data_IF_406223541826
#
_entry.id   IF_406223541826
#
_cell.length_a   1.000
_cell.length_b   1.000
_cell.length_c   1.000
_cell.angle_alpha   90.00
_cell.angle_beta   90.00
_cell.angle_gamma   90.00
#
_symmetry.space_group_name_H-M   'P 1'
#
loop_
_entity.id
_entity.type
_entity.pdbx_description
1 polymer ?
#
# COMPACT_ATOMS: atom_id res chain seq x y z
N UNK A 1 35.55 -31.63 -27.36
CA UNK A 1 34.77 -30.85 -26.47
C UNK A 1 34.89 -30.85 -25.15
N UNK A 2 35.79 -29.89 -24.50
CA UNK A 2 36.35 -29.31 -23.51
C UNK A 2 35.32 -29.26 -22.32
N UNK A 3 35.25 -30.08 -21.37
CA UNK A 3 34.30 -29.43 -19.76
C UNK A 3 34.46 -28.35 -19.84
N UNK A 4 33.09 -27.92 -19.48
CA UNK A 4 32.88 -27.05 -18.95
C UNK A 4 33.19 -26.13 -17.95
N UNK A 5 34.52 -25.48 -17.48
CA UNK A 5 34.82 -24.41 -16.93
C UNK A 5 34.13 -23.98 -15.50
N UNK A 6 32.60 -23.64 -15.64
CA UNK A 6 31.78 -23.43 -14.57
C UNK A 6 31.63 -24.31 -13.03
N UNK A 7 32.39 -25.51 -12.83
CA UNK A 7 32.55 -26.24 -12.21
C UNK A 7 34.02 -25.85 -11.06
N UNK A 8 34.67 -25.02 -11.14
CA UNK A 8 36.03 -25.40 -10.85
C UNK A 8 36.20 -23.64 -10.36
N UNK A 9 35.82 -22.96 -10.00
CA UNK A 9 35.69 -21.50 -9.85
C UNK A 9 34.32 -20.95 -8.87
N UNK A 10 34.92 -21.33 -7.49
CA UNK A 10 34.15 -20.97 -6.22
C UNK A 10 34.63 -20.97 -5.28
N UNK A 11 33.96 -20.85 -3.84
CA UNK A 11 34.42 -19.88 -2.64
C UNK A 11 35.79 -21.25 -1.69
N UNK A 12 35.68 -22.42 -2.37
CA UNK A 12 36.47 -23.49 -1.95
C UNK A 12 37.36 -23.69 -2.97
N UNK A 13 38.20 -23.03 -4.06
CA UNK A 13 38.32 -23.31 -4.92
C UNK A 13 40.07 -23.88 -3.95
N UNK A 14 40.67 -25.03 -4.39
CA UNK A 14 41.67 -25.38 -3.62
C UNK A 14 43.31 -25.33 -4.48
N UNK A 15 44.23 -25.30 -4.04
CA UNK A 15 45.81 -25.02 -4.83
C UNK A 15 45.77 -25.78 -5.36
N UNK A 16 45.44 -27.36 -5.68
CA UNK A 16 45.93 -28.43 -6.51
C UNK A 16 44.53 -27.90 -7.82
N UNK A 17 43.49 -27.28 -7.71
CA UNK A 17 42.35 -27.32 -8.62
C UNK A 17 42.98 -25.61 -9.56
N UNK A 18 43.74 -24.61 -8.78
CA UNK A 18 43.97 -23.32 -9.02
C UNK A 18 45.21 -23.76 -10.34
N UNK A 19 46.19 -24.92 -9.40
CA UNK A 19 47.55 -25.52 -10.79
C UNK A 19 46.98 -25.97 -11.58
N UNK A 20 46.01 -26.90 -11.93
CA UNK A 20 44.89 -27.40 -12.99
C UNK A 20 44.57 -26.50 -14.22
N UNK A 21 44.15 -24.90 -13.42
CA UNK A 21 43.68 -23.95 -14.60
C UNK A 21 44.96 -23.37 -14.72
N UNK A 22 45.93 -23.14 -14.14
CA UNK A 22 47.34 -22.76 -14.57
C UNK A 22 48.03 -23.45 -16.02
N UNK A 23 47.73 -24.96 -16.04
CA UNK A 23 48.10 -25.88 -16.56
C UNK A 23 47.43 -25.49 -18.14
N UNK A 24 46.05 -25.18 -18.06
CA UNK A 24 45.36 -25.32 -19.39
C UNK A 24 45.69 -24.15 -19.90
N UNK A 25 46.46 -23.25 -19.45
CA UNK A 25 46.92 -21.87 -20.02
C UNK A 25 46.43 -20.57 -20.03
N UNK A 26 47.09 -19.84 -20.22
CA UNK A 26 46.90 -17.92 -20.31
C UNK A 26 44.96 -17.81 -19.96
N UNK A 27 44.57 -18.66 -21.29
CA UNK A 27 43.09 -17.78 -21.37
C UNK A 27 42.30 -18.63 -20.53
N UNK A 28 42.55 -19.79 -19.87
CA UNK A 28 41.36 -20.48 -18.71
C UNK A 28 42.10 -19.67 -17.33
N UNK A 29 42.98 -19.00 -16.98
CA UNK A 29 43.09 -18.44 -16.01
C UNK A 29 42.46 -16.82 -16.15
N UNK A 30 42.43 -16.81 -17.16
CA UNK A 30 41.92 -15.03 -17.39
C UNK A 30 40.44 -15.40 -17.37
N UNK A 31 40.13 -16.70 -17.68
CA UNK A 31 38.58 -16.64 -17.43
C UNK A 31 37.94 -16.87 -15.82
N UNK A 32 38.58 -17.71 -15.28
CA UNK A 32 38.69 -17.87 -14.00
C UNK A 32 38.72 -16.61 -12.57
N UNK A 33 39.62 -15.76 -13.27
CA UNK A 33 39.72 -14.37 -12.52
C UNK A 33 38.64 -13.83 -12.88
N UNK A 34 38.24 -13.81 -13.96
CA UNK A 34 36.87 -12.84 -14.55
C UNK A 34 35.53 -13.28 -13.90
N UNK A 35 35.00 -15.01 -13.83
CA UNK A 35 34.34 -15.38 -13.22
C UNK A 35 34.13 -14.91 -11.46
N UNK A 36 35.14 -15.07 -10.81
CA UNK A 36 35.30 -14.58 -9.81
C UNK A 36 35.29 -13.39 -9.48
N UNK A 37 35.73 -12.52 -10.37
CA UNK A 37 35.16 -10.92 -10.38
C UNK A 37 33.44 -10.60 -10.42
N UNK A 38 32.96 -11.46 -11.10
CA UNK A 38 31.71 -11.36 -11.08
C UNK A 38 30.79 -12.04 -9.89
N UNK A 39 31.12 -13.39 -9.74
CA UNK A 39 30.42 -13.60 -8.74
C UNK A 39 30.76 -12.57 -7.09
N UNK A 40 31.74 -12.00 -6.63
CA UNK A 40 32.06 -11.11 -6.03
C UNK A 40 31.15 -10.01 -6.17
N UNK A 41 30.95 -9.23 -7.39
CA UNK A 41 30.24 -8.51 -7.41
C UNK A 41 28.60 -8.59 -7.16
N UNK A 42 28.27 -9.62 -7.46
CA UNK A 42 26.61 -9.81 -7.68
C UNK A 42 26.60 -10.71 -6.01
N UNK A 43 27.46 -10.66 -5.17
CA UNK A 43 27.35 -11.61 -3.28
C UNK A 43 27.72 -9.81 -2.80
N UNK A 44 28.57 -9.05 -3.10
CA UNK A 44 28.46 -7.84 -2.31
C UNK A 44 27.46 -6.89 -2.35
N UNK A 45 26.58 -6.79 -3.53
CA UNK A 45 25.30 -6.12 -4.38
C UNK A 45 25.95 -4.59 -4.26
N UNK A 46 24.70 -3.92 -4.83
CA UNK A 46 24.92 -2.19 -5.28
C UNK A 46 25.79 -1.79 -3.91
N UNK A 47 26.63 -0.71 -4.33
CA UNK A 47 27.39 -0.14 -2.93
C UNK A 47 26.41 0.94 -2.61
N UNK A 48 25.35 1.40 -3.22
CA UNK A 48 24.18 2.20 -2.97
C UNK A 48 23.20 1.73 -2.52
N UNK A 49 21.91 1.34 -1.85
CA UNK A 49 20.79 1.17 -1.58
C UNK A 49 19.97 2.08 -2.36
N UNK A 50 19.04 0.38 -3.07
CA UNK A 50 18.35 0.68 -3.62
C UNK A 50 17.12 2.32 -3.56
N UNK A 51 16.66 2.71 -4.14
CA UNK A 51 15.58 3.81 -3.95
C UNK A 51 14.37 3.21 -3.62
N UNK A 52 13.78 2.13 -3.36
CA UNK A 52 13.06 1.29 -2.76
C UNK A 52 13.26 0.99 -1.27
N UNK A 53 14.59 0.67 -0.77
CA UNK A 53 15.14 0.38 0.26
C UNK A 53 14.95 0.95 1.66
N UNK A 54 13.82 0.82 2.29
CA UNK A 54 13.07 2.02 3.73
C UNK A 54 14.11 2.21 4.62
N UNK A 55 14.29 3.04 5.55
CA UNK A 55 15.52 3.35 5.90
C UNK A 55 15.91 2.66 6.91
N UNK A 56 15.08 1.84 7.90
CA UNK A 56 15.24 0.66 8.30
C UNK A 56 16.42 -0.14 8.08
N UNK A 57 16.04 -0.28 6.71
CA UNK A 57 17.11 -1.54 6.13
C UNK A 57 18.44 -1.22 5.28
N UNK A 58 18.80 0.30 5.74
CA UNK A 58 20.05 1.20 5.12
C UNK A 58 21.26 0.92 6.61
N UNK A 59 22.25 0.12 6.36
CA UNK A 59 23.19 -0.21 7.54
C UNK A 59 23.11 1.57 8.36
N UNK A 60 23.19 1.57 9.39
CA UNK A 60 23.86 3.14 10.54
C UNK A 60 25.03 3.52 9.37
N UNK A 61 26.16 2.54 9.30
CA UNK A 61 27.19 3.39 8.86
C UNK A 61 27.07 4.06 7.19
N UNK A 62 25.87 3.66 6.59
CA UNK A 62 25.73 4.38 5.26
C UNK A 62 24.54 5.02 5.12
N UNK A 63 24.04 5.34 6.33
CA UNK A 63 23.07 6.66 6.56
C UNK A 63 23.58 8.08 6.56
N UNK A 64 23.31 8.97 5.98
CA UNK A 64 23.61 9.97 5.70
C UNK A 64 23.55 10.81 6.85
N UNK A 65 24.33 11.08 7.71
CA UNK A 65 24.86 12.27 8.51
C UNK A 65 23.65 13.15 8.65
N UNK A 66 22.20 12.67 9.79
CA UNK A 66 21.53 13.86 9.40
C UNK A 66 22.40 15.26 10.37
N UNK A 67 22.02 16.47 8.89
CA UNK A 67 21.99 17.70 9.43
C UNK A 67 21.46 18.07 10.55
N UNK A 68 21.99 19.00 10.95
CA UNK A 68 21.61 19.36 12.24
C UNK A 68 20.33 20.26 11.96
N UNK A 69 18.96 19.88 12.19
CA UNK A 69 18.10 21.09 11.87
C UNK A 69 18.17 21.76 12.63
N UNK A 70 18.28 23.18 12.28
CA UNK A 70 18.77 24.56 12.88
C UNK A 70 17.22 24.77 13.65
N UNK A 71 17.28 25.99 14.85
CA UNK A 71 15.99 25.85 15.46
C UNK A 71 14.55 26.07 14.88
N UNK A 72 13.65 25.43 15.43
CA UNK A 72 12.38 24.94 14.40
C UNK A 72 12.18 26.60 14.52
N UNK A 73 10.86 26.54 13.16
CA UNK A 73 10.52 28.09 13.39
C UNK A 73 9.72 28.41 14.30
N UNK A 74 10.07 29.60 15.08
CA UNK A 74 8.51 29.32 16.20
C UNK A 74 7.36 29.08 15.45
N UNK A 75 6.31 28.86 16.18
CA UNK A 75 4.34 28.48 15.74
C UNK A 75 4.18 30.20 15.55
N UNK A 76 2.99 29.85 15.59
CA UNK A 76 2.38 31.48 15.10
C UNK A 76 2.47 32.08 16.83
N UNK A 77 2.74 33.47 16.69
CA UNK A 77 2.46 34.12 17.49
C UNK A 77 1.10 34.40 18.33
N UNK A 78 1.50 35.05 19.31
CA UNK A 78 0.28 34.91 20.84
C UNK A 78 -0.41 36.47 19.92
N UNK A 79 -1.73 36.36 19.59
CA UNK A 79 -2.47 37.65 18.91
C UNK A 79 -2.86 37.34 17.59
N UNK A 80 -2.39 36.04 16.83
CA UNK A 80 -2.82 35.96 15.43
C UNK A 80 -4.40 35.64 15.47
N UNK A 81 -4.76 35.64 14.00
CA UNK A 81 -6.24 35.31 13.99
C UNK A 81 -6.30 33.86 13.73
N UNK A 82 -7.01 33.44 14.24
CA UNK A 82 -7.91 32.10 14.56
C UNK A 82 -8.31 31.63 13.03
N UNK A 83 -7.59 30.83 12.27
CA UNK A 83 -7.86 29.91 11.28
C UNK A 83 -9.28 29.23 11.61
N UNK A 84 -10.15 28.81 10.87
CA UNK A 84 -11.22 27.88 10.85
C UNK A 84 -11.84 27.32 9.92
N UNK A 85 -11.71 25.87 9.60
CA UNK A 85 -12.39 25.03 8.46
C UNK A 85 -13.60 26.23 8.04
N UNK A 86 -13.64 26.21 6.61
CA UNK A 86 -15.00 27.36 6.41
C UNK A 86 -15.98 26.24 6.57
N UNK A 87 -17.74 26.95 6.16
CA UNK A 87 -18.53 26.36 6.13
C UNK A 87 -19.03 25.48 4.94
N UNK A 88 -19.54 24.24 5.22
CA UNK A 88 -20.18 23.48 3.81
C UNK A 88 -20.94 24.34 3.16
N UNK A 89 -20.66 23.92 1.46
CA UNK A 89 -21.45 25.27 0.63
C UNK A 89 -22.89 24.30 0.36
N UNK A 90 -23.05 22.74 0.76
CA UNK A 90 -24.34 21.96 0.18
C UNK A 90 -25.21 21.60 1.83
N UNK A 91 -26.02 21.77 1.87
CA UNK A 91 -26.78 21.22 3.04
C UNK A 91 -27.64 20.07 3.03
N UNK A 92 -27.29 19.12 3.23
CA UNK A 92 -27.98 17.70 3.28
C UNK A 92 -29.35 17.86 3.80
N UNK A 93 -29.27 18.18 5.24
CA UNK A 93 -30.30 18.24 6.13
C UNK A 93 -30.87 19.62 6.78
N UNK A 94 -31.61 20.09 7.55
CA UNK A 94 -31.59 21.30 8.58
C UNK A 94 -32.52 20.54 9.54
N UNK A 95 -32.06 20.88 10.71
CA UNK A 95 -32.54 20.74 11.94
C UNK A 95 -32.90 21.52 12.99
N UNK A 96 -33.81 22.02 13.80
CA UNK A 96 -34.09 22.92 14.58
C UNK A 96 -34.20 22.63 15.49
N UNK A 97 -33.69 23.09 16.39
CA UNK A 97 -33.65 22.55 18.16
C UNK A 97 -33.85 24.10 18.72
N UNK A 98 -34.72 23.48 19.58
CA UNK A 98 -35.72 24.61 20.53
C UNK A 98 -35.71 23.90 21.95
N UNK A 99 -35.58 24.28 22.88
CA UNK A 99 -35.84 23.90 24.39
C UNK A 99 -37.02 24.34 24.92
N UNK A 100 -38.17 23.79 25.19
CA UNK A 100 -39.00 23.70 26.23
C UNK A 100 -39.23 24.00 27.10
N UNK A 101 -38.26 23.87 27.96
CA UNK A 101 -37.90 24.45 29.18
C UNK A 101 -36.10 24.97 29.67
N UNK A 102 -35.82 25.46 30.50
CA UNK A 102 -34.79 25.86 31.28
C UNK A 102 -33.95 24.14 31.13
N UNK A 103 -32.75 24.24 30.95
CA UNK A 103 -31.95 22.77 30.84
C UNK A 103 -31.69 22.66 32.30
N UNK A 104 -31.22 23.71 33.34
CA UNK A 104 -30.43 24.04 34.10
C UNK A 104 -31.55 24.20 35.25
N UNK A 105 -32.90 24.72 35.37
CA UNK A 105 -33.88 25.04 36.52
C UNK A 105 -35.04 24.20 36.13
N UNK A 106 -35.32 23.53 35.00
CA UNK A 106 -36.83 23.11 34.49
C UNK A 106 -37.77 24.42 34.22
N UNK A 107 -37.74 25.75 34.74
CA UNK A 107 -38.39 27.05 34.37
C UNK A 107 -39.07 27.50 32.67
N UNK A 108 -39.93 27.99 33.02
CA UNK A 108 -40.45 28.41 31.87
C UNK A 108 -39.36 29.52 31.06
N UNK A 109 -39.22 29.38 29.39
CA UNK A 109 -38.53 30.06 28.74
C UNK A 109 -39.41 31.25 28.06
N UNK A 110 -38.80 32.14 28.43
CA UNK A 110 -38.97 33.57 27.58
C UNK A 110 -38.14 33.10 25.80
N UNK A 111 -39.18 33.70 25.08
CA UNK A 111 -38.81 33.74 23.69
C UNK A 111 -37.88 34.65 23.33
N UNK A 112 -36.36 34.66 22.59
CA UNK A 112 -35.86 35.44 21.87
C UNK A 112 -35.61 35.59 20.70
N UNK A 113 -35.09 37.07 19.83
CA UNK A 113 -35.21 36.82 18.69
C UNK A 113 -33.54 36.88 18.40
N UNK A 114 -33.16 35.97 18.71
CA UNK A 114 -31.63 35.51 18.37
C UNK A 114 -31.25 34.56 18.17
N UNK A 115 -30.77 33.62 16.87
CA UNK A 115 -30.12 32.45 16.41
C UNK A 115 -28.86 32.04 16.36
N UNK A 116 -28.34 30.90 16.44
CA UNK A 116 -27.26 30.37 15.97
C UNK A 116 -26.89 29.10 15.51
N UNK A 117 -26.54 29.38 14.30
CA UNK A 117 -26.20 28.20 13.04
C UNK A 117 -24.52 27.28 13.56
N UNK A 118 -24.99 26.15 13.49
CA UNK A 118 -24.11 25.18 13.76
C UNK A 118 -24.00 24.64 12.76
N UNK A 119 -22.97 23.89 11.94
CA UNK A 119 -22.97 23.04 10.87
C UNK A 119 -22.19 21.85 11.89
N UNK A 120 -23.03 20.50 11.12
CA UNK A 120 -22.13 19.18 11.64
C UNK A 120 -21.85 18.32 10.26
N UNK A 121 -20.74 18.42 9.64
CA UNK A 121 -20.26 16.81 8.62
C UNK A 121 -20.31 15.49 9.38
N UNK A 122 -20.83 15.08 9.23
CA UNK A 122 -21.15 13.45 9.82
C UNK A 122 -21.21 12.33 8.16
N UNK A 123 -20.87 10.96 8.57
CA UNK A 123 -20.26 10.67 7.69
C UNK A 123 -21.84 9.34 7.88
N UNK A 124 -22.47 9.08 6.94
CA UNK A 124 -24.08 8.00 6.97
C UNK A 124 -23.52 6.54 7.28
N UNK A 125 -24.20 6.02 7.55
CA UNK A 125 -23.93 4.48 7.99
C UNK A 125 -23.67 4.15 6.83
N UNK A 126 -22.58 3.16 6.43
CA UNK A 126 -22.24 2.98 5.11
C UNK A 126 -22.33 1.24 5.60
N UNK A 127 -23.21 0.69 4.55
CA UNK A 127 -23.13 -0.93 4.26
C UNK A 127 -22.62 -1.14 2.99
N UNK A 128 -21.94 -2.51 2.64
CA UNK A 128 -21.63 -2.38 1.68
C UNK A 128 -22.74 -3.40 0.59
N UNK A 129 -22.89 -2.76 -0.42
CA UNK A 129 -23.95 -3.40 -1.87
C UNK A 129 -23.30 -5.42 -2.35
N UNK A 130 -24.13 -6.06 -1.76
CA UNK A 130 -24.13 -7.51 -2.81
C UNK A 130 -24.28 -7.08 -3.99
N UNK A 131 -23.95 -7.47 -5.51
CA UNK A 131 -24.49 -7.99 -6.86
C UNK A 131 -24.33 -9.48 -7.02
N UNK A 132 -25.59 -10.29 -7.31
CA UNK A 132 -25.30 -11.74 -7.71
C UNK A 132 -25.20 -11.43 -9.23
N UNK A 133 -24.08 -12.48 -9.78
CA UNK A 133 -23.86 -12.12 -10.90
C UNK A 133 -24.45 -13.75 -11.61
N UNK A 134 -25.43 -13.59 -12.06
CA UNK A 134 -25.57 -15.13 -12.44
C UNK A 134 -25.53 -15.14 -14.10
N UNK A 135 -24.49 -16.01 -14.36
CA UNK A 135 -23.64 -16.06 -15.48
C UNK A 135 -24.26 -17.38 -16.49
N UNK A 136 -24.71 -17.15 -17.50
CA UNK A 136 -25.27 -18.29 -18.15
C UNK A 136 -23.97 -18.23 -19.28
N UNK A 137 -23.61 -19.69 -19.75
CA UNK A 137 -23.17 -20.60 -19.93
C UNK A 137 -22.91 -20.86 -21.58
N UNK A 138 -23.41 -20.60 -22.87
CA UNK A 138 -23.46 -21.28 -23.35
C UNK A 138 -22.62 -22.00 -24.69
N UNK A 139 -22.91 -22.57 -25.78
CA UNK A 139 -22.49 -23.88 -26.56
C UNK A 139 -22.34 -23.02 -27.95
N UNK A 140 -21.26 -22.51 -27.81
CA UNK A 140 -20.97 -21.97 -29.31
C UNK A 140 -20.51 -23.18 -30.42
N UNK A 141 -21.77 -23.40 -31.45
CA UNK A 141 -21.52 -24.00 -32.54
C UNK A 141 -20.36 -24.34 -33.33
N UNK A 142 -19.70 -23.33 -33.46
CA UNK A 142 -18.64 -23.07 -34.50
C UNK A 142 -17.42 -23.01 -34.09
N UNK A 143 -17.16 -22.90 -32.79
CA UNK A 143 -15.93 -23.05 -32.38
C UNK A 143 -15.89 -24.26 -31.30
N UNK A 144 -16.98 -24.92 -31.32
CA UNK A 144 -17.21 -25.98 -30.35
C UNK A 144 -17.00 -25.99 -28.90
N UNK A 145 -17.02 -24.75 -28.30
CA UNK A 145 -16.52 -24.51 -26.78
C UNK A 145 -17.47 -23.61 -25.92
N UNK A 146 -17.32 -23.99 -24.66
CA UNK A 146 -18.46 -23.19 -24.16
C UNK A 146 -17.88 -21.65 -23.76
N UNK A 147 -18.85 -20.65 -23.91
CA UNK A 147 -18.51 -19.71 -23.56
C UNK A 147 -19.65 -18.69 -23.09
N UNK A 148 -18.77 -17.91 -22.23
CA UNK A 148 -19.40 -17.26 -20.55
C UNK A 148 -19.01 -15.76 -21.00
N UNK A 149 -20.07 -14.74 -20.82
CA UNK A 149 -19.76 -13.35 -20.95
C UNK A 149 -18.72 -12.83 -20.14
N UNK A 150 -17.84 -11.96 -20.11
CA UNK A 150 -17.27 -11.24 -19.20
C UNK A 150 -17.84 -10.61 -17.77
N UNK A 151 -18.03 -10.48 -16.91
CA UNK A 151 -18.12 -9.72 -15.37
C UNK A 151 -17.44 -8.12 -15.43
N UNK A 152 -17.80 -7.63 -16.17
CA UNK A 152 -16.98 -5.88 -16.20
C UNK A 152 -16.65 -5.81 -14.66
N UNK A 153 -17.56 -5.99 -13.55
CA UNK A 153 -17.60 -5.29 -12.25
C UNK A 153 -16.57 -5.76 -11.08
N UNK A 154 -15.56 -6.86 -11.93
CA UNK A 154 -14.73 -7.47 -10.80
C UNK A 154 -13.91 -8.28 -11.70
N UNK A 155 -12.38 -8.56 -11.23
CA UNK A 155 -11.46 -9.28 -11.80
C UNK A 155 -12.17 -11.12 -11.38
N UNK A 156 -11.49 -11.23 -12.75
CA UNK A 156 -11.65 -13.06 -13.09
C UNK A 156 -11.07 -13.65 -11.46
N UNK A 157 -12.04 -14.39 -11.10
CA UNK A 157 -11.55 -15.34 -9.82
C UNK A 157 -12.00 -14.30 -8.69
N UNK A 158 -12.16 -13.45 -8.93
CA UNK A 158 -12.63 -12.26 -7.48
C UNK A 158 -13.92 -11.84 -6.60
N UNK A 159 -13.64 -12.14 -5.58
CA UNK A 159 -15.26 -12.03 -5.11
C UNK A 159 -15.18 -10.71 -4.33
N UNK A 160 -14.45 -9.86 -4.17
CA UNK A 160 -13.93 -8.37 -4.44
C UNK A 160 -14.71 -7.40 -5.70
N UNK A 161 -15.39 -6.26 -5.55
CA UNK A 161 -15.74 -5.43 -6.35
C UNK A 161 -14.81 -4.90 -7.07
N UNK A 162 -14.62 -4.11 -8.32
CA UNK A 162 -13.06 -3.22 -8.26
C UNK A 162 -13.11 -2.01 -7.64
N UNK A 163 -13.75 -1.60 -6.87
CA UNK A 163 -13.65 0.10 -6.19
C UNK A 163 -13.00 -1.02 -4.88
N UNK A 164 -13.20 -1.67 -4.09
CA UNK A 164 -13.07 -2.41 -3.00
C UNK A 164 -11.41 -2.54 -3.35
N UNK A 165 -11.10 -3.50 -4.16
CA UNK A 165 -9.88 -3.60 -4.27
C UNK A 165 -8.57 -2.70 -4.83
N UNK A 166 -9.16 -1.76 -5.55
CA UNK A 166 -8.52 -0.20 -5.98
C UNK A 166 -8.26 0.88 -4.72
N UNK A 167 -9.54 0.40 -3.72
CA UNK A 167 -9.21 1.39 -2.44
C UNK A 167 -8.58 0.63 -1.43
N UNK A 168 -8.52 -0.71 -1.06
CA UNK A 168 -7.86 -1.68 -0.18
C UNK A 168 -6.09 -1.35 -1.02
N UNK A 169 -6.36 -1.54 -2.12
CA UNK A 169 -4.74 -1.35 -2.41
C UNK A 169 -3.83 0.20 -2.58
N UNK A 170 -4.66 0.95 -2.60
CA UNK A 170 -4.34 2.58 -2.57
C UNK A 170 -4.27 3.02 -1.09
N UNK A 171 -5.05 2.20 -0.07
CA UNK A 171 -4.29 2.23 1.68
C UNK A 171 -3.13 1.83 1.86
N UNK A 172 -2.87 0.50 1.09
CA UNK A 172 -1.85 -0.31 1.41
C UNK A 172 -0.66 0.46 0.88
N UNK A 173 -0.54 0.00 -0.40
CA UNK A 173 0.56 0.39 -1.49
C UNK A 173 0.70 2.61 -1.14
N UNK A 174 -0.50 2.65 -1.67
CA UNK A 174 -0.12 4.56 -2.27
C UNK A 174 0.42 5.34 -0.69
N UNK A 175 -0.92 4.67 0.62
CA UNK A 175 -0.86 5.45 1.95
C UNK A 175 0.30 4.96 2.85
N UNK A 176 0.50 3.50 2.33
CA UNK A 176 1.94 2.80 3.56
C UNK A 176 0.93 2.45 4.55
N UNK A 177 -0.68 2.49 4.75
CA UNK A 177 -1.23 1.64 5.98
C UNK A 177 -1.05 -0.01 5.65
N UNK A 178 -0.49 -0.64 6.88
CA UNK A 178 -0.34 -2.25 6.99
C UNK A 178 -1.47 -2.83 7.06
N UNK A 179 -1.55 -4.09 6.17
CA UNK A 179 -2.54 -5.25 5.63
C UNK A 179 -3.00 -5.37 7.29
N UNK A 180 -2.77 -5.32 8.02
CA UNK A 180 -3.65 -5.43 9.14
C UNK A 180 -4.72 -4.24 9.71
N UNK A 181 -4.62 -2.85 9.47
CA UNK A 181 -5.02 -2.17 9.41
C UNK A 181 -6.11 -1.59 8.27
N UNK A 182 -6.00 -2.25 6.80
CA UNK A 182 -6.61 -2.19 6.27
C UNK A 182 -7.79 -3.33 6.27
N UNK A 183 -7.60 -4.52 6.55
CA UNK A 183 -8.53 -5.39 6.84
C UNK A 183 -9.27 -4.84 8.02
N UNK A 184 -8.89 -4.10 9.38
CA UNK A 184 -9.58 -4.13 10.16
C UNK A 184 -10.44 -2.56 10.18
N UNK A 185 -10.09 -1.36 9.20
CA UNK A 185 -10.54 -0.68 9.05
C UNK A 185 -11.94 -1.03 7.59
N UNK A 186 -11.97 -2.23 7.10
CA UNK A 186 -12.89 -3.15 6.10
C UNK A 186 -13.79 -3.79 7.48
N UNK A 187 -13.16 -4.44 8.02
CA UNK A 187 -14.10 -5.08 8.86
C UNK A 187 -14.98 -5.08 9.85
N UNK A 188 -14.67 -3.48 10.41
CA UNK A 188 -15.60 -2.69 11.17
C UNK A 188 -16.12 -1.03 10.76
N UNK A 189 -15.30 -0.52 9.67
CA UNK A 189 -16.24 0.47 9.52
C UNK A 189 -16.62 0.43 8.15
N UNK A 190 -16.48 -0.56 7.13
CA UNK A 190 -17.07 -0.55 5.99
C UNK A 190 -17.88 -2.23 5.96
N UNK A 191 -17.74 -2.77 7.19
CA UNK A 191 -18.73 -3.87 7.41
C UNK A 191 -18.56 -4.99 6.93
N UNK A 192 -17.22 -4.64 5.46
CA UNK A 192 -16.51 -6.16 4.76
C UNK A 192 -16.04 -6.74 5.60
N UNK A 193 -16.32 -8.14 5.66
CA UNK A 193 -15.34 -9.36 5.75
C UNK A 193 -14.68 -9.74 4.71
N UNK A 194 -13.24 -9.33 5.38
CA UNK A 194 -11.92 -9.79 4.01
C UNK A 194 -10.68 -10.34 5.52
N UNK A 195 -9.73 -10.62 5.26
CA UNK A 195 -8.75 -11.42 5.57
C UNK A 195 -7.55 -10.62 4.57
N UNK A 196 -6.41 -10.62 5.52
CA UNK A 196 -5.44 -10.23 4.53
C UNK A 196 -5.05 -11.13 3.41
N UNK A 197 -4.54 -12.19 3.54
CA UNK A 197 -4.66 -13.09 2.62
C UNK A 197 -5.44 -12.91 1.36
N UNK A 198 -6.53 -12.61 1.62
CA UNK A 198 -7.56 -12.61 0.84
C UNK A 198 -7.38 -11.31 -0.65
N UNK A 199 -6.75 -10.34 0.37
CA UNK A 199 -6.72 -9.11 -0.33
C UNK A 199 -5.41 -9.46 -0.68
N UNK A 200 -4.35 -9.94 -0.46
CA UNK A 200 -3.21 -10.07 -1.21
C UNK A 200 -3.39 -11.15 -2.22
N UNK A 201 -4.16 -12.43 -2.37
CA UNK A 201 -4.38 -12.86 -3.78
C UNK A 201 -5.17 -11.93 -5.20
N UNK A 202 -5.94 -11.50 -4.16
CA UNK A 202 -7.05 -10.36 -4.79
C UNK A 202 -6.08 -9.50 -5.93
N UNK A 203 -4.77 -8.76 -5.09
CA UNK A 203 -4.21 -7.62 -5.66
C UNK A 203 -2.94 -8.20 -6.51
N UNK A 204 -2.63 -9.57 -6.53
CA UNK A 204 -1.98 -9.97 -7.15
C UNK A 204 -2.25 -9.80 -8.69
N UNK A 205 -3.67 -10.10 -8.88
CA UNK A 205 -4.49 -9.83 -9.99
C UNK A 205 -5.25 -8.57 -10.95
N UNK A 206 -4.44 -7.19 -10.24
CA UNK A 206 -4.42 -5.80 -10.48
C UNK A 206 -3.52 -5.85 -11.51
#
# INVERSE_FOLDING_TARGET
>A
MPATLENVVGPNLTADQAEDIYRQGREAVVCALLALAKQLAEAQGPPTPAPSTPSGMVPPYQKPVAKRTGKKKPGRKNGHAGSRRAAPDTIHHRKEHRAGHCPDCGGKLTRCNSTRTRYTEDIQDIEPEVTEHIIHRDWCAKCKKRVEPVVPDALPGSTLGLRVLILSAWLHYALGNTLSQVVEVFNFHLQLKVTQGGLVQMWYRL
#
